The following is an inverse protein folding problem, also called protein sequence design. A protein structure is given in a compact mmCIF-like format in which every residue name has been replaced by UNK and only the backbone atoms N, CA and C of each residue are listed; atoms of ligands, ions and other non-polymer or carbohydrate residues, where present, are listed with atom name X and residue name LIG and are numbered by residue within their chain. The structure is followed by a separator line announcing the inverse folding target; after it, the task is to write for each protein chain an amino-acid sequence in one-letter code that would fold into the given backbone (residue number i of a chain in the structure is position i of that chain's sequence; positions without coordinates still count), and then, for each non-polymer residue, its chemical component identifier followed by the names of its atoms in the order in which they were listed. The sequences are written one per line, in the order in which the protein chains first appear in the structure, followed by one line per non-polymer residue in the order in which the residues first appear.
data_IF_681594976567
#
_entry.id   IF_681594976567
#
_cell.length_a   1.000
_cell.length_b   1.000
_cell.length_c   1.000
_cell.angle_alpha   90.00
_cell.angle_beta   90.00
_cell.angle_gamma   90.00
#
_symmetry.space_group_name_H-M   'P 1'
#
loop_
_entity.id
_entity.type
_entity.pdbx_description
1 polymer ?
#
# COMPACT_ATOMS: atom_id res chain seq x y z
N UNK A 1 -15.37 -24.17 -7.38
CA UNK A 1 -15.67 -24.23 -5.60
C UNK A 1 -14.37 -24.77 -5.19
N UNK A 2 -13.12 -23.53 -4.80
CA UNK A 2 -11.81 -23.45 -3.98
C UNK A 2 -12.00 -24.97 -2.69
N UNK A 3 -11.55 -25.63 -2.49
CA UNK A 3 -11.60 -26.70 -1.50
C UNK A 3 -11.16 -25.73 0.00
N UNK A 4 -11.55 -25.31 0.72
CA UNK A 4 -11.58 -24.41 2.15
C UNK A 4 -10.81 -25.43 3.06
N UNK A 5 -10.04 -26.25 2.61
CA UNK A 5 -9.26 -27.16 3.70
C UNK A 5 -8.50 -26.81 4.37
N UNK A 6 -8.79 -26.25 5.57
CA UNK A 6 -7.64 -25.78 6.72
C UNK A 6 -6.23 -26.40 6.95
N UNK A 7 -5.28 -25.83 6.42
CA UNK A 7 -4.01 -26.42 6.31
C UNK A 7 -3.64 -25.76 8.08
N UNK A 8 -2.67 -27.08 8.68
CA UNK A 8 -1.94 -26.57 10.12
C UNK A 8 -0.56 -26.15 9.15
N UNK A 9 -0.39 -25.15 10.26
CA UNK A 9 1.23 -24.60 9.92
C UNK A 9 1.94 -24.48 11.28
N UNK A 10 3.17 -25.27 11.69
CA UNK A 10 3.56 -24.79 12.43
C UNK A 10 4.42 -23.77 12.80
N UNK A 11 4.46 -22.47 13.54
CA UNK A 11 5.44 -21.62 13.93
C UNK A 11 5.94 -21.97 15.08
N UNK A 12 7.74 -21.31 14.50
CA UNK A 12 8.40 -21.00 16.10
C UNK A 12 8.36 -19.44 16.65
N UNK A 13 8.15 -19.14 17.80
CA UNK A 13 7.93 -18.05 18.23
C UNK A 13 8.77 -17.81 19.16
N UNK A 14 9.58 -16.59 19.36
CA UNK A 14 10.12 -16.30 20.94
C UNK A 14 9.66 -16.45 21.92
N UNK A 15 10.48 -16.44 22.77
CA UNK A 15 9.70 -16.42 24.26
C UNK A 15 9.47 -14.56 24.80
N UNK A 16 9.98 -13.90 24.00
CA UNK A 16 9.33 -13.05 23.95
C UNK A 16 7.84 -12.54 23.56
N UNK A 17 7.92 -13.15 22.60
CA UNK A 17 6.54 -12.97 21.45
C UNK A 17 5.27 -13.39 22.43
N UNK A 18 5.96 -14.89 22.75
CA UNK A 18 4.90 -15.67 23.02
C UNK A 18 4.78 -15.09 24.72
N UNK A 19 5.31 -14.49 25.80
CA UNK A 19 4.89 -13.54 26.69
C UNK A 19 4.13 -12.72 26.15
N UNK A 20 3.85 -11.89 25.42
CA UNK A 20 3.29 -11.03 25.19
C UNK A 20 1.94 -11.18 24.66
N UNK A 21 2.13 -12.34 23.81
CA UNK A 21 0.54 -12.84 22.86
C UNK A 21 -0.25 -13.43 24.22
N UNK A 22 0.49 -14.19 25.29
CA UNK A 22 -0.25 -14.41 26.63
C UNK A 22 -0.61 -13.46 27.17
N UNK A 23 -0.15 -12.75 27.33
CA UNK A 23 -0.30 -11.17 28.10
C UNK A 23 -2.18 -10.65 27.52
N UNK A 24 -1.45 -10.38 25.90
CA UNK A 24 -2.74 -9.71 25.56
C UNK A 24 -4.18 -10.60 25.57
N UNK A 25 -3.79 -11.56 25.57
CA UNK A 25 -5.18 -12.98 25.17
C UNK A 25 -5.67 -12.88 26.84
N UNK A 26 -5.01 -12.68 27.88
CA UNK A 26 -5.85 -12.58 29.06
C UNK A 26 -5.65 -11.43 29.55
N UNK A 27 -5.96 -9.88 28.79
CA UNK A 27 -6.67 -8.43 29.34
C UNK A 27 -7.62 -8.59 28.57
N UNK A 28 -7.62 -9.37 26.99
CA UNK A 28 -8.76 -9.65 26.12
C UNK A 28 -9.67 -10.57 26.43
N UNK A 29 -9.55 -11.28 27.19
CA UNK A 29 -10.08 -12.30 27.75
C UNK A 29 -10.76 -13.43 26.73
N UNK A 30 -9.23 -13.52 25.57
CA UNK A 30 -9.57 -14.39 24.51
C UNK A 30 -8.04 -15.72 25.01
N UNK A 31 -8.18 -16.44 23.29
CA UNK A 31 -7.16 -17.91 23.26
C UNK A 31 -5.61 -16.96 22.95
N UNK A 32 -4.72 -17.62 23.11
CA UNK A 32 -3.47 -17.29 22.38
C UNK A 32 -3.44 -17.42 21.02
N UNK A 33 -4.15 -18.54 20.34
CA UNK A 33 -4.52 -18.76 18.92
C UNK A 33 -5.67 -17.32 18.38
N UNK A 34 -6.74 -17.36 19.44
CA UNK A 34 -7.04 -16.15 18.37
C UNK A 34 -6.34 -14.56 18.29
N UNK A 35 -5.60 -14.26 19.10
CA UNK A 35 -4.37 -13.61 19.21
C UNK A 35 -3.83 -13.60 17.82
N UNK A 36 -3.13 -14.21 17.38
CA UNK A 36 -2.24 -14.85 16.70
C UNK A 36 -2.87 -14.81 15.62
N UNK A 37 -4.27 -15.80 15.18
CA UNK A 37 -4.74 -15.40 14.39
C UNK A 37 -5.63 -14.11 13.62
N UNK A 38 -5.37 -13.25 14.44
CA UNK A 38 -6.24 -11.73 14.26
C UNK A 38 -4.62 -11.03 13.61
N UNK A 39 -3.67 -11.35 14.63
CA UNK A 39 -2.20 -10.55 13.61
C UNK A 39 -2.11 -10.99 12.60
N UNK A 40 -1.95 -12.36 12.27
CA UNK A 40 -1.73 -12.94 10.37
C UNK A 40 -2.76 -12.16 9.79
N UNK A 41 -4.15 -12.05 10.47
CA UNK A 41 -5.27 -11.43 9.18
C UNK A 41 -4.89 -10.30 8.91
N UNK A 42 -4.69 -9.48 10.06
CA UNK A 42 -4.42 -8.03 9.81
C UNK A 42 -3.13 -7.39 9.31
N UNK A 43 -1.88 -8.38 9.46
CA UNK A 43 -0.55 -8.21 8.54
C UNK A 43 -1.61 -8.32 6.60
N UNK A 44 -1.57 -9.52 6.74
CA UNK A 44 -2.30 -10.09 5.38
C UNK A 44 -2.97 -8.93 5.01
N UNK A 45 -4.07 -8.77 5.81
CA UNK A 45 -4.66 -7.39 4.88
C UNK A 45 -4.29 -6.16 4.65
N UNK A 46 -3.21 -5.63 5.47
CA UNK A 46 -2.28 -4.59 5.19
C UNK A 46 -1.73 -4.55 4.25
N UNK A 47 -0.88 -5.76 3.69
CA UNK A 47 -0.17 -6.21 2.66
C UNK A 47 -0.90 -6.60 1.91
N UNK A 48 -1.92 -7.10 1.59
CA UNK A 48 -2.58 -7.94 0.52
C UNK A 48 -2.45 -7.34 -0.77
N UNK A 49 -2.11 -5.70 -1.16
CA UNK A 49 -1.40 -5.62 -2.87
C UNK A 49 0.09 -6.38 -3.30
N UNK A 50 0.55 -7.00 -2.55
CA UNK A 50 1.72 -7.70 -2.64
C UNK A 50 1.50 -9.11 -2.51
N UNK A 51 0.05 -9.67 -2.54
CA UNK A 51 -0.18 -11.02 -3.02
C UNK A 51 -1.06 -11.00 -4.45
N UNK A 52 -1.02 -9.79 -4.75
CA UNK A 52 -1.67 -9.48 -5.98
C UNK A 52 -0.72 -9.32 -7.43
N UNK A 53 -0.15 -10.21 -8.20
CA UNK A 53 0.47 -9.95 -9.25
C UNK A 53 0.49 -9.05 -10.53
N UNK A 54 -1.11 -8.73 -10.60
CA UNK A 54 -1.37 -7.60 -10.99
C UNK A 54 -0.75 -6.16 -11.08
N UNK A 55 -1.14 -6.12 -9.07
CA UNK A 55 -0.67 -4.44 -8.73
C UNK A 55 0.73 -4.72 -8.97
N UNK A 56 1.67 -3.53 -9.86
CA UNK A 56 2.80 -3.38 -10.06
C UNK A 56 3.02 -1.36 -9.91
N UNK A 57 4.08 -1.10 -9.90
CA UNK A 57 4.59 0.14 -10.20
C UNK A 57 3.90 1.16 -9.02
N UNK A 58 3.62 2.13 -9.47
CA UNK A 58 3.14 3.28 -8.53
C UNK A 58 2.18 2.43 -7.43
N UNK A 59 0.93 1.38 -8.06
CA UNK A 59 0.18 0.67 -7.27
C UNK A 59 0.34 0.41 -5.85
N UNK A 60 1.57 -0.31 -5.58
CA UNK A 60 2.60 -0.35 -4.81
C UNK A 60 3.09 0.26 -3.79
N UNK A 61 3.27 1.56 -4.59
CA UNK A 61 3.99 2.77 -3.31
C UNK A 61 2.92 3.09 -2.03
N UNK A 62 1.68 3.11 -1.87
CA UNK A 62 0.71 3.20 -1.27
C UNK A 62 1.01 2.03 0.23
N UNK A 63 1.35 1.23 -0.17
CA UNK A 63 1.51 -0.18 0.83
C UNK A 63 2.96 -0.21 1.40
N UNK A 64 3.51 0.46 0.30
CA UNK A 64 4.92 0.23 0.72
C UNK A 64 5.51 1.52 1.71
N UNK A 65 5.05 2.76 1.49
CA UNK A 65 4.82 3.85 2.57
C UNK A 65 3.88 3.06 3.37
N UNK A 66 2.89 2.64 3.72
CA UNK A 66 2.38 2.71 5.33
C UNK A 66 3.13 1.28 6.13
N UNK A 67 3.59 0.41 5.41
CA UNK A 67 4.47 -0.84 6.02
C UNK A 67 5.51 -1.10 5.39
N UNK A 68 6.34 0.07 4.78
CA UNK A 68 7.72 -0.68 3.93
C UNK A 68 8.58 -0.58 4.84
N UNK A 69 8.79 0.51 6.22
CA UNK A 69 9.91 0.77 6.79
C UNK A 69 9.83 -0.79 7.68
N UNK A 70 8.78 -1.89 8.10
CA UNK A 70 9.08 -2.43 8.74
C UNK A 70 9.27 -3.71 8.10
N UNK A 71 8.46 -3.60 7.13
CA UNK A 71 8.97 -4.74 5.90
C UNK A 71 10.55 -5.00 5.46
N UNK A 72 11.16 -3.70 4.86
CA UNK A 72 12.18 -3.21 4.66
C UNK A 72 13.35 -3.86 5.69
N UNK A 73 12.90 -3.34 6.69
CA UNK A 73 13.99 -3.70 8.12
C UNK A 73 13.93 -5.08 8.48
N UNK A 74 12.59 -5.73 8.24
CA UNK A 74 12.62 -7.00 8.51
C UNK A 74 13.32 -8.37 7.84
N UNK A 75 12.72 -8.18 6.53
CA UNK A 75 13.27 -8.65 5.18
C UNK A 75 14.66 -7.87 4.68
N UNK A 76 15.38 -7.61 5.10
CA UNK A 76 16.62 -6.38 4.74
C UNK A 76 16.45 -6.02 3.19
N UNK A 77 15.12 -6.01 2.67
CA UNK A 77 15.29 -5.29 1.51
C UNK A 77 15.99 -4.08 0.82
N UNK A 78 17.13 -4.19 0.06
CA UNK A 78 17.71 -3.27 -0.53
C UNK A 78 16.96 -2.73 -1.84
N UNK A 79 17.32 -1.54 -2.34
CA UNK A 79 16.96 -0.81 -3.31
C UNK A 79 16.71 -1.81 -5.05
N UNK A 80 17.51 -2.44 -4.79
CA UNK A 80 17.66 -3.92 -6.02
C UNK A 80 16.24 -4.57 -5.82
N UNK A 81 16.08 -5.19 -4.69
CA UNK A 81 14.71 -5.86 -4.43
C UNK A 81 14.10 -5.30 -4.32
N UNK A 82 13.51 -4.11 -4.11
CA UNK A 82 12.75 -3.41 -3.96
C UNK A 82 12.22 -2.95 -5.85
N UNK A 83 13.50 -2.34 -6.55
CA UNK A 83 13.10 -1.95 -7.88
C UNK A 83 12.49 -3.22 -8.80
N UNK A 84 12.65 -4.64 -8.16
CA UNK A 84 12.25 -5.64 -8.78
C UNK A 84 11.01 -6.09 -8.58
N UNK A 85 10.39 -6.01 -7.09
CA UNK A 85 9.17 -6.11 -6.71
C UNK A 85 8.23 -4.86 -7.31
N UNK A 86 8.81 -3.45 -7.21
CA UNK A 86 7.84 -2.54 -7.80
C UNK A 86 8.00 -2.43 -9.51
N UNK A 87 8.20 -2.20 -9.97
CA UNK A 87 8.92 -1.86 -11.21
C UNK A 87 9.43 -3.40 -12.53
N UNK A 88 9.01 -4.41 -12.04
CA UNK A 88 9.39 -5.80 -12.98
C UNK A 88 8.07 -6.16 -13.59
N UNK A 89 7.96 -5.87 -15.00
CA UNK A 89 6.75 -5.94 -15.58
C UNK A 89 5.61 -4.80 -15.60
N UNK A 90 5.92 -3.81 -14.48
CA UNK A 90 5.39 -2.62 -14.89
C UNK A 90 4.81 -1.69 -16.26
N UNK A 91 4.27 -1.20 -16.48
CA UNK A 91 4.03 -0.81 -17.58
C UNK A 91 5.14 0.99 -17.62
N UNK A 92 5.13 1.59 -18.33
CA UNK A 92 6.34 2.41 -18.68
C UNK A 92 5.68 3.65 -17.83
N UNK A 93 4.85 3.90 -18.06
CA UNK A 93 4.07 4.85 -17.47
C UNK A 93 3.40 4.81 -16.22
N UNK A 94 3.49 3.49 -15.74
CA UNK A 94 2.94 3.52 -14.20
C UNK A 94 4.29 3.06 -13.17
N UNK A 95 5.57 2.77 -13.92
CA UNK A 95 6.88 2.76 -13.28
C UNK A 95 7.27 3.95 -12.03
N UNK A 96 8.22 3.41 -11.02
CA UNK A 96 8.43 4.20 -10.00
C UNK A 96 9.96 4.56 -10.25
N UNK A 97 10.21 5.86 -9.84
CA UNK A 97 11.80 6.29 -10.35
C UNK A 97 12.55 5.47 -9.13
N UNK A 98 13.71 5.25 -9.80
CA UNK A 98 15.14 4.53 -8.84
C UNK A 98 15.16 5.30 -7.67
N UNK A 99 15.52 6.39 -7.61
CA UNK A 99 15.66 7.38 -6.21
C UNK A 99 14.64 7.44 -5.61
N UNK A 100 13.45 7.08 -5.97
CA UNK A 100 12.35 7.25 -5.08
C UNK A 100 12.25 5.75 -4.36
N UNK A 101 12.84 4.96 -5.21
CA UNK A 101 12.94 3.26 -4.65
C UNK A 101 14.03 3.11 -3.65
N UNK A 102 15.14 3.93 -3.73
CA UNK A 102 16.33 4.27 -3.01
C UNK A 102 16.36 4.90 -1.40
N UNK A 103 15.03 6.23 -1.91
CA UNK A 103 14.38 6.48 -0.60
C UNK A 103 14.01 5.77 -0.20
N UNK A 104 12.94 4.48 -0.44
CA UNK A 104 12.20 3.93 -0.19
C UNK A 104 12.81 2.74 1.11
N UNK A 105 13.92 2.12 0.19
CA UNK A 105 14.83 1.22 1.08
C UNK A 105 15.60 2.06 2.11
N UNK A 106 15.57 3.46 1.86
CA UNK A 106 16.53 4.01 3.28
C UNK A 106 15.72 4.17 4.50
N UNK A 107 14.24 3.94 4.20
CA UNK A 107 13.02 4.23 5.30
C UNK A 107 13.30 3.06 6.60
N UNK A 108 14.09 2.03 5.94
CA UNK A 108 14.15 0.61 7.05
C UNK A 108 15.27 1.63 7.70
N UNK A 109 16.06 2.01 7.24
CA UNK A 109 17.51 2.48 7.98
C UNK A 109 17.34 3.42 9.23
N UNK A 110 18.33 4.19 9.39
CA UNK A 110 18.41 5.25 10.50
C UNK A 110 17.97 6.66 10.24
N UNK A 111 16.81 7.07 10.98
CA UNK A 111 16.28 8.29 10.57
C UNK A 111 17.81 9.63 9.63
N UNK A 112 18.44 9.39 9.88
CA UNK A 112 19.46 10.15 9.91
C UNK A 112 20.16 10.43 8.44
N UNK A 113 20.08 9.23 8.16
CA UNK A 113 20.78 8.47 6.50
C UNK A 113 19.55 9.18 5.41
N UNK A 114 18.36 9.35 6.33
CA UNK A 114 17.13 9.33 5.17
C UNK A 114 17.00 11.13 5.23
N UNK A 115 17.48 11.74 6.13
CA UNK A 115 17.72 13.29 6.58
C UNK A 115 18.37 13.25 4.91
N UNK A 116 19.98 12.99 5.43
CA UNK A 116 21.23 13.23 4.96
C UNK A 116 20.95 13.42 3.03
N UNK A 117 19.97 12.29 2.91
CA UNK A 117 19.62 12.15 1.60
C UNK A 117 18.76 12.93 0.95
N UNK A 118 17.57 12.85 1.67
CA UNK A 118 16.66 13.81 1.62
C UNK A 118 17.05 15.65 1.10
N UNK A 119 17.84 15.89 1.84
CA UNK A 119 18.00 17.38 2.05
C UNK A 119 19.23 17.50 0.99
N UNK A 120 19.99 16.16 0.25
CA UNK A 120 21.08 16.37 -0.95
C UNK A 120 19.73 16.72 -1.98
N UNK A 121 19.06 16.42 -1.98
CA UNK A 121 17.69 16.45 -3.01
C UNK A 121 16.89 17.60 -3.15
N UNK A 122 16.97 18.24 -2.21
CA UNK A 122 15.92 19.54 -1.31
C UNK A 122 14.37 19.21 -1.58
N UNK A 123 14.20 17.73 -1.00
CA UNK A 123 12.77 17.18 -0.81
C UNK A 123 11.99 17.44 0.44
N UNK A 124 13.04 17.65 1.47
CA UNK A 124 12.69 18.26 2.86
C UNK A 124 12.14 19.34 3.10
N UNK A 125 11.15 19.74 3.60
CA UNK A 125 11.03 21.44 4.23
C UNK A 125 11.79 21.69 5.41
N UNK A 126 12.96 22.91 5.58
CA UNK A 126 13.68 22.57 7.22
C UNK A 126 12.80 22.40 8.44
N UNK A 127 11.21 22.54 8.18
CA UNK A 127 10.59 22.42 9.03
C UNK A 127 9.80 21.20 9.23
N UNK A 128 10.19 20.33 8.69
CA UNK A 128 9.22 18.77 8.77
C UNK A 128 10.06 17.96 10.17
N UNK A 129 8.77 17.65 10.79
CA UNK A 129 8.93 16.62 12.08
C UNK A 129 9.79 15.80 12.34
N UNK A 130 9.28 14.87 10.79
CA UNK A 130 10.13 13.54 10.73
C UNK A 130 10.69 13.59 9.26
N UNK A 131 11.22 12.90 8.70
CA UNK A 131 11.97 12.54 7.74
C UNK A 131 11.23 11.03 6.71
N UNK A 132 10.41 10.20 7.77
CA UNK A 132 9.79 9.30 7.25
C UNK A 132 8.36 10.13 6.87
N UNK A 133 7.62 11.01 7.63
CA UNK A 133 6.99 12.00 7.37
C UNK A 133 7.11 12.75 5.89
N UNK A 134 8.15 13.23 5.88
CA UNK A 134 8.19 14.37 4.62
C UNK A 134 8.48 12.95 3.35
N UNK A 135 8.86 11.65 3.55
CA UNK A 135 8.93 11.16 2.41
C UNK A 135 7.74 10.63 1.95
N UNK A 136 6.68 10.00 3.20
CA UNK A 136 5.10 9.55 2.92
C UNK A 136 4.67 10.91 2.34
N UNK A 137 4.70 12.19 2.39
CA UNK A 137 4.14 13.28 1.69
C UNK A 137 4.54 13.07 0.64
N UNK A 138 5.55 12.99 0.28
CA UNK A 138 6.48 13.36 -1.26
C UNK A 138 5.84 11.95 -2.23
N UNK A 139 5.73 10.96 -1.89
CA UNK A 139 5.76 9.50 -2.33
C UNK A 139 4.03 9.93 -3.19
N UNK A 140 3.32 10.28 -2.15
CA UNK A 140 1.68 10.25 -1.90
C UNK A 140 1.26 11.40 -3.08
N UNK A 141 2.17 12.27 -2.84
CA UNK A 141 2.10 13.50 -4.07
C UNK A 141 2.45 13.05 -5.30
N UNK A 142 3.26 12.54 -5.90
CA UNK A 142 3.75 12.00 -6.82
C UNK A 142 3.24 10.77 -7.32
N UNK A 143 2.93 9.78 -6.32
CA UNK A 143 2.60 8.79 -7.32
C UNK A 143 0.80 8.33 -7.16
N UNK A 144 0.27 8.93 -6.05
CA UNK A 144 -0.98 8.72 -5.83
C UNK A 144 -1.42 10.31 -6.59
N UNK A 145 -1.56 11.10 -5.61
CA UNK A 145 -2.63 11.98 -6.06
C UNK A 145 -2.62 13.29 -7.65
N UNK A 146 -1.19 13.31 -8.00
CA UNK A 146 -1.06 13.59 -9.16
C UNK A 146 -1.74 12.90 -9.90
N UNK A 147 -1.38 11.15 -9.73
CA UNK A 147 -1.73 10.21 -10.98
C UNK A 147 -3.30 10.03 -11.10
N UNK A 148 -4.67 10.79 -10.19
CA UNK A 148 -5.75 10.86 -10.27
C UNK A 148 -6.54 12.13 -11.27
N UNK A 149 -5.85 13.36 -10.96
CA UNK A 149 -5.86 14.52 -11.57
C UNK A 149 -5.47 14.15 -13.07
N UNK A 150 -4.47 13.14 -13.82
CA UNK A 150 -4.31 12.68 -15.32
C UNK A 150 -5.20 11.94 -15.52
N UNK A 151 -6.25 11.22 -14.80
CA UNK A 151 -7.52 10.72 -15.41
C UNK A 151 -8.65 11.28 -15.90
N UNK A 152 -8.66 11.16 -17.41
CA UNK A 152 -9.99 12.01 -18.14
C UNK A 152 -11.14 11.82 -17.74
N UNK A 153 -11.88 12.51 -16.94
CA UNK A 153 -13.19 12.46 -16.65
C UNK A 153 -14.41 11.78 -17.05
N UNK A 154 -14.29 10.47 -17.67
CA UNK A 154 -15.25 10.22 -18.04
C UNK A 154 -16.79 10.67 -18.05
N UNK A 155 -16.96 11.48 -19.01
CA UNK A 155 -18.39 12.58 -18.73
C UNK A 155 -19.10 11.42 -19.57
N UNK A 156 -19.94 10.52 -19.02
CA UNK A 156 -21.09 10.09 -19.28
C UNK A 156 -21.92 11.12 -19.84
N UNK A 157 -21.87 11.31 -20.78
CA UNK A 157 -22.77 12.39 -21.19
C UNK A 157 -24.41 11.63 -21.51
N UNK A 158 -25.12 11.34 -20.56
CA UNK A 158 -26.20 11.18 -20.49
C UNK A 158 -27.24 12.31 -22.00
N UNK A 159 -27.75 12.11 -22.66
CA UNK A 159 -28.12 12.32 -23.66
C UNK A 159 -29.74 12.32 -23.16
N UNK A 160 -30.74 13.06 -22.72
CA UNK A 160 -31.78 13.37 -22.67
C UNK A 160 -32.65 12.76 -24.17
N UNK A 161 -33.35 11.50 -24.19
CA UNK A 161 -34.14 11.14 -25.17
C UNK A 161 -35.32 12.53 -25.03
N UNK A 162 -35.61 12.88 -26.34
CA UNK A 162 -36.63 13.54 -26.04
C UNK A 162 -38.44 12.63 -26.54
N UNK A 163 -38.52 12.97 -25.63
CA UNK A 163 -40.48 12.46 -25.81
C UNK A 163 -40.78 13.51 -26.96
N UNK A 164 -40.92 12.64 -28.07
CA UNK A 164 -42.18 13.47 -28.88
C UNK A 164 -43.57 12.73 -28.81
N UNK A 165 -44.33 13.72 -28.37
CA UNK A 165 -45.81 13.33 -27.88
C UNK A 165 -46.68 13.64 -29.44
N UNK A 166 -47.02 12.72 -30.15
CA UNK A 166 -47.96 13.00 -30.98
C UNK A 166 -49.25 12.36 -30.85
N UNK A 167 -49.95 13.17 -29.79
CA UNK A 167 -51.34 12.87 -30.15
C UNK A 167 -52.34 12.99 -31.17
N UNK A 168 -52.96 12.13 -32.30
CA UNK A 168 -54.16 12.33 -32.90
C UNK A 168 -54.94 10.90 -33.06
N UNK A 169 -56.60 12.19 -32.35
CA UNK A 169 -57.58 11.10 -33.07
C UNK A 169 -57.93 11.63 -34.26
N UNK A 170 -58.63 10.76 -34.49
CA UNK A 170 -60.22 10.70 -34.32
C UNK A 170 -61.16 10.06 -34.55
N UNK A 171 -62.11 9.72 -34.38
CA UNK A 171 -63.33 9.66 -34.68
C UNK A 171 -64.31 8.99 -35.72
N UNK A 172 -64.80 7.72 -35.89
CA UNK A 172 -66.36 7.38 -36.20
C UNK A 172 -66.44 6.70 -36.23
#
# INVERSE_FOLDING_TARGET
MIDQRKQAVSIRLGDGDLRNIKRMAQRLGVRDSDIIRFAIKTMLNRIAPLCDDAIRGRNLVPVLVESGDELIRYFELDAFRLEKLINEHAAASTRVERDDIALLAMSGLREQYLVMRMQGGAIVPPESPSAGRSLRNYLYDKYVYRSEESRPANTTSLSPESESDESRRPAA
#
